data_IF_812203516404
#
_entry.id   IF_812203516404
#
_cell.length_a   1.000
_cell.length_b   1.000
_cell.length_c   1.000
_cell.angle_alpha   90.00
_cell.angle_beta   90.00
_cell.angle_gamma   90.00
#
_symmetry.space_group_name_H-M   'P 1'
#
loop_
_entity.id
_entity.type
_entity.pdbx_description
1 polymer ?
#
# COMPACT_ATOMS: atom_id res chain seq x y z
N UNK A 1 -45.48 -39.48 44.78
CA UNK A 1 -46.46 -39.41 43.19
C UNK A 1 -46.54 -40.47 42.15
N UNK A 2 -46.99 -41.19 41.37
CA UNK A 2 -46.42 -41.88 40.37
C UNK A 2 -46.53 -40.56 38.95
N UNK A 3 -45.39 -40.85 38.02
CA UNK A 3 -45.86 -40.62 36.88
C UNK A 3 -44.59 -41.20 35.99
N UNK A 4 -44.88 -42.67 35.65
CA UNK A 4 -44.42 -42.58 33.71
C UNK A 4 -42.71 -42.75 33.50
N UNK A 5 -42.19 -43.68 32.99
CA UNK A 5 -40.71 -43.60 32.24
C UNK A 5 -41.30 -43.85 30.69
N UNK A 6 -40.61 -43.40 29.98
CA UNK A 6 -40.91 -44.10 28.53
C UNK A 6 -39.33 -44.35 27.77
N UNK A 7 -38.70 -45.84 27.32
CA UNK A 7 -37.48 -45.93 26.93
C UNK A 7 -38.02 -46.23 25.31
N UNK A 8 -37.10 -45.61 25.07
CA UNK A 8 -36.38 -46.82 23.32
C UNK A 8 -35.00 -45.86 23.18
N UNK A 9 -33.60 -46.48 22.69
CA UNK A 9 -32.93 -47.67 22.75
C UNK A 9 -32.54 -46.81 20.88
N UNK A 10 -31.19 -47.40 20.81
CA UNK A 10 -29.87 -47.39 19.64
C UNK A 10 -29.35 -45.92 19.49
N UNK A 11 -28.24 -45.71 19.15
CA UNK A 11 -27.50 -47.00 19.68
C UNK A 11 -25.90 -46.15 19.42
N UNK A 12 -25.21 -47.05 19.71
CA UNK A 12 -23.74 -46.92 19.79
C UNK A 12 -23.08 -46.95 18.57
N UNK A 13 -22.25 -46.50 17.38
CA UNK A 13 -21.27 -46.71 16.76
C UNK A 13 -20.15 -45.94 17.39
N UNK A 14 -19.35 -46.66 17.62
CA UNK A 14 -17.87 -46.61 17.23
C UNK A 14 -17.18 -46.18 16.59
N UNK A 15 -16.31 -44.80 16.65
CA UNK A 15 -15.42 -44.29 15.48
C UNK A 15 -14.26 -43.87 16.22
N UNK A 16 -12.72 -44.71 15.23
CA UNK A 16 -11.95 -44.95 15.93
C UNK A 16 -10.68 -43.92 15.96
N UNK A 17 -11.20 -42.64 15.82
CA UNK A 17 -10.26 -41.60 15.83
C UNK A 17 -9.85 -40.85 16.81
N UNK A 18 -10.39 -41.49 18.22
CA UNK A 18 -9.58 -41.27 19.81
C UNK A 18 -8.36 -41.81 19.99
N UNK A 19 -7.56 -41.66 19.48
CA UNK A 19 -6.09 -42.24 19.63
C UNK A 19 -5.02 -41.92 18.98
N UNK A 20 -4.69 -40.85 18.08
CA UNK A 20 -3.81 -40.00 18.00
C UNK A 20 -4.58 -38.28 17.83
N UNK A 21 -3.51 -37.43 18.76
CA UNK A 21 -2.54 -37.30 18.48
C UNK A 21 -2.22 -36.86 20.36
N UNK A 22 -1.23 -37.43 20.61
CA UNK A 22 -0.54 -36.97 21.70
C UNK A 22 0.92 -37.05 21.13
N UNK A 23 1.50 -35.64 21.32
CA UNK A 23 2.71 -34.94 20.95
C UNK A 23 2.61 -35.13 19.47
N UNK A 24 1.86 -33.73 19.09
CA UNK A 24 2.31 -32.94 18.19
C UNK A 24 2.62 -31.40 19.00
N UNK A 25 3.65 -30.77 18.96
CA UNK A 25 3.97 -29.16 19.84
C UNK A 25 3.25 -28.52 18.92
N UNK A 26 1.77 -27.62 18.92
CA UNK A 26 1.17 -27.12 18.60
C UNK A 26 1.80 -25.84 18.36
N UNK A 27 2.47 -25.37 17.42
CA UNK A 27 2.65 -24.11 16.82
C UNK A 27 1.41 -23.38 16.18
N UNK A 28 0.40 -23.29 17.09
CA UNK A 28 -0.50 -21.93 17.28
C UNK A 28 -0.79 -21.50 16.01
N UNK A 29 -1.42 -21.57 14.68
CA UNK A 29 -1.15 -20.50 13.84
C UNK A 29 -2.08 -19.61 14.94
N UNK A 30 -1.42 -18.39 15.08
CA UNK A 30 -1.96 -17.22 15.66
C UNK A 30 -2.84 -16.49 14.11
N UNK A 31 -3.82 -17.14 13.48
CA UNK A 31 -4.49 -16.72 12.57
C UNK A 31 -5.67 -15.07 13.14
N UNK A 32 -4.98 -14.08 12.72
CA UNK A 32 -5.88 -12.99 12.98
C UNK A 32 -7.01 -12.86 11.84
N UNK A 33 -8.04 -13.20 12.16
CA UNK A 33 -9.15 -12.50 11.31
C UNK A 33 -9.76 -11.03 11.44
N UNK A 34 -9.55 -10.58 10.30
CA UNK A 34 -10.15 -9.07 9.85
C UNK A 34 -11.31 -9.38 9.14
N UNK A 35 -12.70 -8.64 9.53
CA UNK A 35 -13.59 -8.02 8.35
C UNK A 35 -12.92 -6.85 7.91
N UNK A 36 -13.53 -7.27 6.18
CA UNK A 36 -13.61 -6.40 5.26
C UNK A 36 -14.82 -5.94 4.66
N UNK A 37 -14.93 -5.11 3.62
CA UNK A 37 -15.87 -4.74 3.40
C UNK A 37 -17.07 -5.88 2.38
N UNK A 38 -15.56 -6.64 2.01
CA UNK A 38 -16.41 -8.05 1.45
C UNK A 38 -16.03 -8.89 1.33
N UNK A 39 -16.29 -9.40 2.99
CA UNK A 39 -15.79 -10.34 3.78
C UNK A 39 -14.86 -10.71 5.05
N UNK A 40 -14.54 -11.99 5.32
CA UNK A 40 -13.60 -12.23 6.38
C UNK A 40 -11.90 -12.60 5.82
N UNK A 41 -11.23 -11.94 5.85
CA UNK A 41 -9.71 -12.41 5.40
C UNK A 41 -9.11 -13.02 6.78
N UNK A 42 -8.73 -14.21 6.61
CA UNK A 42 -8.13 -15.00 7.32
C UNK A 42 -6.14 -14.93 7.29
N UNK A 43 -5.52 -14.42 8.48
CA UNK A 43 -3.83 -13.82 7.99
C UNK A 43 -3.35 -15.05 9.29
N UNK A 44 -2.78 -15.67 8.08
CA UNK A 44 -1.76 -17.08 9.37
C UNK A 44 0.06 -16.24 9.59
N UNK A 45 -0.14 -15.98 10.86
CA UNK A 45 0.97 -15.48 11.14
C UNK A 45 2.77 -16.23 11.11
N UNK A 46 2.61 -16.99 10.91
CA UNK A 46 3.52 -17.77 10.81
C UNK A 46 4.51 -17.76 9.40
N UNK A 47 3.78 -17.88 8.27
CA UNK A 47 4.48 -17.88 7.13
C UNK A 47 4.48 -16.42 6.74
N UNK A 48 3.40 -15.40 7.39
CA UNK A 48 3.81 -14.40 6.47
C UNK A 48 5.43 -13.27 7.23
N UNK A 49 5.65 -13.95 8.15
CA UNK A 49 7.31 -13.13 8.93
C UNK A 49 8.13 -13.86 8.04
N UNK A 50 8.40 -14.44 7.25
CA UNK A 50 9.40 -14.98 6.36
C UNK A 50 8.96 -14.31 5.20
N UNK A 51 8.28 -14.85 4.50
CA UNK A 51 7.77 -13.99 3.13
C UNK A 51 8.20 -12.64 3.19
N UNK A 52 7.78 -12.07 3.95
CA UNK A 52 7.85 -10.23 4.22
C UNK A 52 9.26 -10.18 4.46
N UNK A 53 9.99 -11.05 5.05
CA UNK A 53 11.72 -10.79 5.01
C UNK A 53 12.16 -10.89 3.69
N UNK A 54 12.05 -11.81 3.02
CA UNK A 54 12.43 -12.33 1.90
C UNK A 54 12.30 -10.63 0.84
N UNK A 55 10.77 -10.57 0.70
CA UNK A 55 10.16 -9.51 0.40
C UNK A 55 11.33 -7.98 0.28
N UNK A 56 11.01 -7.99 1.83
CA UNK A 56 12.00 -6.65 2.38
C UNK A 56 13.53 -6.72 1.66
N UNK A 57 14.04 -7.74 2.04
CA UNK A 57 15.53 -8.04 1.26
C UNK A 57 15.62 -8.04 0.05
N UNK A 58 14.46 -8.38 -0.84
CA UNK A 58 14.72 -8.50 -2.50
C UNK A 58 14.76 -6.52 -2.70
N UNK A 59 13.78 -5.87 -2.35
CA UNK A 59 12.84 -4.87 -2.84
C UNK A 59 14.07 -3.48 -2.07
N UNK A 60 14.09 -3.80 -0.88
CA UNK A 60 14.76 -2.52 -0.05
C UNK A 60 16.57 -2.59 0.08
N UNK A 61 17.21 -1.31 -0.10
CA UNK A 61 18.31 -1.17 0.29
C UNK A 61 18.51 -0.60 1.57
N UNK A 62 19.63 -1.11 2.71
CA UNK A 62 19.61 -0.60 3.66
C UNK A 62 20.68 0.41 3.88
N UNK A 63 20.79 1.17 4.96
CA UNK A 63 20.01 1.77 5.52
C UNK A 63 18.64 2.39 4.64
N UNK A 64 17.37 2.20 5.21
CA UNK A 64 16.20 3.06 4.48
C UNK A 64 16.59 4.60 4.51
N UNK A 65 16.80 5.39 6.05
CA UNK A 65 16.98 6.21 6.54
C UNK A 65 17.86 7.41 6.01
N UNK A 66 18.48 7.17 4.65
CA UNK A 66 19.18 8.40 4.31
C UNK A 66 18.12 9.57 3.95
N UNK A 67 17.79 10.42 5.06
CA UNK A 67 16.40 10.98 5.33
C UNK A 67 15.13 11.32 3.89
N UNK A 68 15.40 10.70 2.95
CA UNK A 68 14.65 11.08 1.86
C UNK A 68 14.05 9.70 1.40
N UNK A 69 14.14 8.54 2.15
CA UNK A 69 14.39 7.22 1.64
C UNK A 69 13.26 6.18 2.94
N UNK A 70 12.47 7.26 4.13
CA UNK A 70 11.92 6.58 4.52
C UNK A 70 10.74 5.86 4.28
N UNK A 71 9.97 6.51 3.23
CA UNK A 71 8.27 6.08 2.37
C UNK A 71 8.93 4.68 2.10
N UNK A 72 10.29 4.25 1.40
CA UNK A 72 10.12 3.32 0.49
C UNK A 72 9.39 1.49 1.26
N UNK A 73 9.72 1.37 3.20
CA UNK A 73 9.00 0.25 3.71
C UNK A 73 7.48 0.09 3.39
N UNK A 74 7.21 1.33 3.60
CA UNK A 74 5.13 1.83 3.56
C UNK A 74 4.95 1.67 2.28
N UNK A 75 5.93 2.05 1.13
CA UNK A 75 5.14 2.33 -0.27
C UNK A 75 5.76 0.19 -0.32
N UNK A 76 6.63 -0.47 -0.36
CA UNK A 76 6.67 -1.93 -0.77
C UNK A 76 5.25 -2.39 0.54
N UNK A 77 4.89 -2.03 1.60
CA UNK A 77 3.77 -2.74 2.13
C UNK A 77 2.35 -2.22 1.64
N UNK A 78 2.63 -1.43 0.81
CA UNK A 78 0.90 -0.90 0.18
C UNK A 78 1.28 -1.74 -1.10
N UNK A 79 2.27 -1.41 -1.67
CA UNK A 79 2.29 -2.91 -2.59
C UNK A 79 1.92 -4.16 -2.92
N UNK A 80 2.27 -4.94 -1.57
CA UNK A 80 2.18 -5.58 -1.34
C UNK A 80 0.79 -6.00 -0.69
N UNK A 81 0.14 -5.13 0.34
CA UNK A 81 -1.50 -5.04 0.38
C UNK A 81 -2.72 -4.60 -0.68
N UNK A 82 -1.91 -4.14 -1.61
CA UNK A 82 -2.96 -4.14 -2.24
C UNK A 82 -2.64 -4.86 -3.83
N UNK A 83 -1.96 -5.92 -3.41
CA UNK A 83 -1.83 -7.14 -4.57
C UNK A 83 -1.35 -6.78 -6.47
N UNK A 84 -2.31 -6.06 -6.59
CA UNK A 84 -2.24 -5.53 -8.26
C UNK A 84 -3.37 -4.29 -8.67
N UNK A 85 -3.10 -3.90 -9.42
CA UNK A 85 -3.49 -2.90 -10.24
C UNK A 85 -2.54 -1.71 -10.48
N UNK A 86 -2.96 -0.82 -11.45
CA UNK A 86 -1.83 0.08 -11.71
C UNK A 86 -1.75 1.36 -10.47
N UNK A 87 -0.29 1.79 -10.87
CA UNK A 87 0.27 2.87 -9.32
C UNK A 87 0.65 4.08 -10.16
N UNK A 88 0.63 5.11 -9.43
CA UNK A 88 0.61 6.73 -10.32
C UNK A 88 1.86 7.15 -8.94
N UNK A 89 3.12 7.28 -9.01
CA UNK A 89 3.99 8.24 -8.76
C UNK A 89 4.45 9.82 -8.94
N UNK A 90 3.97 10.90 -7.86
CA UNK A 90 3.88 11.87 -8.29
C UNK A 90 4.92 12.52 -6.97
N UNK A 91 6.11 12.70 -8.33
CA UNK A 91 7.13 12.91 -7.76
C UNK A 91 8.59 11.43 -7.44
N UNK A 92 9.12 12.03 -8.72
CA UNK A 92 10.11 10.42 -8.58
C UNK A 92 11.10 11.08 -8.02
N UNK A 93 12.26 9.82 -7.22
CA UNK A 93 12.85 9.66 -6.16
C UNK A 93 13.99 8.43 -6.35
N UNK A 94 15.22 8.95 -5.85
CA UNK A 94 16.35 7.95 -5.81
C UNK A 94 16.06 6.54 -5.05
N UNK A 95 15.26 6.61 -4.10
CA UNK A 95 14.16 5.69 -3.15
C UNK A 95 12.64 4.59 -3.77
N UNK A 96 11.82 5.86 -4.20
CA UNK A 96 11.04 5.62 -4.68
C UNK A 96 10.95 4.69 -5.71
N UNK A 97 11.53 5.65 -7.06
CA UNK A 97 11.02 5.34 -8.55
C UNK A 97 12.12 3.68 -9.23
N UNK A 98 13.18 3.54 -8.71
CA UNK A 98 13.77 2.54 -8.66
C UNK A 98 12.90 1.29 -8.16
N UNK A 99 12.54 1.38 -6.78
CA UNK A 99 11.72 0.46 -6.28
C UNK A 99 10.38 0.08 -6.73
N UNK A 100 9.60 1.34 -7.19
CA UNK A 100 8.68 1.24 -8.08
C UNK A 100 8.22 0.65 -9.05
N UNK A 101 9.18 1.05 -9.94
CA UNK A 101 9.32 0.13 -11.36
C UNK A 101 10.09 -1.57 -10.90
N UNK A 102 10.66 -1.98 -10.43
CA UNK A 102 11.12 -3.29 -10.00
C UNK A 102 10.39 -3.86 -9.54
N UNK A 103 8.86 -3.30 -8.44
CA UNK A 103 7.39 -3.61 -8.00
C UNK A 103 6.88 -4.34 -9.61
N UNK A 104 6.94 -3.00 -10.25
CA UNK A 104 5.38 -3.07 -11.53
C UNK A 104 6.07 -4.05 -12.13
N UNK A 105 7.29 -4.19 -12.47
CA UNK A 105 7.66 -5.46 -13.84
C UNK A 105 7.59 -6.70 -12.64
N UNK A 106 7.78 -6.91 -11.61
CA UNK A 106 7.67 -8.25 -11.09
C UNK A 106 6.63 -8.65 -10.45
N UNK A 107 5.50 -7.69 -10.62
CA UNK A 107 4.20 -7.91 -10.54
C UNK A 107 3.04 -7.65 -11.69
N UNK A 108 3.45 -7.73 -12.92
CA UNK A 108 3.23 -7.17 -13.62
C UNK A 108 1.81 -6.14 -13.68
N UNK A 109 2.34 -4.82 -13.27
CA UNK A 109 1.70 -3.31 -12.83
C UNK A 109 1.92 -2.70 -13.77
N UNK A 110 0.80 -1.91 -14.04
CA UNK A 110 1.49 -0.66 -14.69
C UNK A 110 1.56 0.32 -13.83
N UNK A 111 2.51 0.95 -14.26
CA UNK A 111 3.33 2.38 -13.36
C UNK A 111 3.51 3.32 -14.05
N UNK A 112 2.73 4.73 -13.48
CA UNK A 112 3.38 5.89 -14.18
C UNK A 112 3.67 6.90 -12.93
N UNK A 113 5.04 7.47 -13.38
CA UNK A 113 5.59 7.89 -12.32
C UNK A 113 5.72 9.51 -13.32
N UNK A 114 5.98 10.57 -12.77
CA UNK A 114 5.63 11.73 -13.23
C UNK A 114 6.87 12.57 -12.19
N UNK A 115 7.29 13.85 -13.04
CA UNK A 115 8.37 14.88 -12.13
C UNK A 115 7.96 15.90 -13.25
N UNK A 116 8.11 17.49 -11.88
CA UNK A 116 8.63 18.80 -12.42
C UNK A 116 9.80 18.98 -12.61
N UNK A 117 10.69 18.49 -12.66
CA UNK A 117 12.17 18.79 -13.21
C UNK A 117 12.79 17.27 -14.28
N UNK A 118 12.67 18.23 -15.45
CA UNK A 118 12.82 17.44 -16.48
C UNK A 118 14.29 16.67 -16.73
N UNK A 119 15.53 17.24 -16.44
CA UNK A 119 16.81 16.38 -15.96
C UNK A 119 16.77 15.47 -14.87
N UNK A 120 15.63 15.04 -14.47
CA UNK A 120 15.47 14.50 -13.15
C UNK A 120 14.77 12.97 -14.08
N UNK A 121 13.40 13.47 -14.51
CA UNK A 121 12.74 12.36 -15.52
C UNK A 121 13.86 11.90 -17.01
N UNK A 122 14.58 12.48 -17.17
CA UNK A 122 15.74 12.15 -18.23
C UNK A 122 16.71 11.21 -17.20
N UNK A 123 17.19 11.54 -16.20
CA UNK A 123 17.96 10.40 -15.48
C UNK A 123 17.34 9.23 -15.23
N UNK A 124 16.27 9.22 -14.75
CA UNK A 124 15.66 7.81 -14.88
C UNK A 124 15.45 7.17 -16.07
N UNK A 125 14.88 7.69 -17.26
CA UNK A 125 14.52 7.54 -18.30
C UNK A 125 15.92 6.80 -18.81
N UNK A 126 17.23 7.35 -18.88
CA UNK A 126 18.09 6.44 -19.45
C UNK A 126 19.09 5.55 -18.22
N UNK A 127 18.55 5.60 -16.72
CA UNK A 127 19.12 4.63 -15.94
C UNK A 127 18.41 3.90 -15.45
N UNK A 128 17.11 3.38 -16.29
CA UNK A 128 16.26 2.39 -16.11
C UNK A 128 15.90 1.37 -16.56
N UNK A 129 15.78 0.08 -16.89
CA UNK A 129 15.39 -0.88 -17.96
C UNK A 129 14.52 0.01 -18.48
N UNK A 130 13.93 -0.46 -19.86
CA UNK A 130 13.05 -0.14 -20.61
C UNK A 130 11.96 -0.99 -20.51
N UNK A 131 10.79 -0.67 -20.28
CA UNK A 131 9.46 -1.70 -20.60
C UNK A 131 8.15 -1.16 -20.78
N UNK A 132 7.28 -1.03 -20.96
CA UNK A 132 6.30 -0.85 -21.35
C UNK A 132 4.93 -0.98 -20.17
N UNK A 133 5.39 -1.13 -19.20
CA UNK A 133 4.87 -1.42 -17.97
C UNK A 133 5.53 -0.12 -17.05
N UNK A 134 6.14 0.72 -17.18
CA UNK A 134 6.69 1.84 -16.77
C UNK A 134 6.55 3.02 -17.51
N UNK A 135 5.68 3.87 -17.55
CA UNK A 135 5.39 5.16 -18.04
C UNK A 135 6.49 6.25 -17.69
N UNK A 136 7.32 7.07 -17.69
CA UNK A 136 7.37 8.57 -16.99
C UNK A 136 7.10 9.88 -17.71
N UNK A 137 6.72 10.91 -17.20
CA UNK A 137 5.89 11.74 -17.72
C UNK A 137 6.67 13.04 -17.11
N UNK A 138 7.03 13.81 -18.10
CA UNK A 138 7.35 15.64 -17.51
C UNK A 138 5.89 16.39 -17.26
N UNK A 139 6.17 17.16 -16.20
CA UNK A 139 4.84 17.93 -15.60
C UNK A 139 5.49 19.52 -15.70
N UNK A 140 5.84 20.14 -16.48
CA UNK A 140 6.07 21.76 -16.68
C UNK A 140 5.12 22.55 -15.84
N UNK A 141 6.20 22.77 -14.38
CA UNK A 141 5.33 23.49 -13.78
C UNK A 141 6.04 24.78 -13.64
N UNK A 142 5.29 25.81 -13.86
CA UNK A 142 5.39 27.62 -14.06
C UNK A 142 4.78 27.95 -12.74
N UNK A 143 4.05 27.35 -11.86
CA UNK A 143 3.52 28.34 -10.83
C UNK A 143 3.96 27.80 -9.11
N UNK A 144 4.28 28.60 -8.09
CA UNK A 144 3.96 28.03 -7.28
C UNK A 144 3.14 27.09 -6.65
N UNK A 145 1.44 27.53 -7.01
CA UNK A 145 0.81 26.18 -6.55
C UNK A 145 0.13 25.28 -7.57
N UNK A 146 1.34 24.93 -8.72
CA UNK A 146 1.54 23.68 -9.16
C UNK A 146 0.52 23.27 -10.27
N UNK A 147 -0.51 24.13 -10.48
CA UNK A 147 -2.00 24.14 -11.21
C UNK A 147 -1.84 23.27 -12.57
N UNK A 148 -0.19 23.20 -13.38
CA UNK A 148 -0.23 22.11 -14.01
C UNK A 148 -0.42 21.22 -13.86
N UNK A 149 -0.45 19.90 -12.73
CA UNK A 149 -0.25 18.89 -12.45
C UNK A 149 -2.11 18.53 -12.86
N UNK A 150 -2.65 19.41 -12.58
CA UNK A 150 -4.11 18.91 -12.59
C UNK A 150 -4.28 18.97 -14.55
N UNK A 151 -3.40 19.41 -15.28
CA UNK A 151 -3.56 19.61 -17.00
C UNK A 151 -2.86 18.89 -17.29
N UNK A 152 -1.99 18.15 -16.74
CA UNK A 152 -1.27 17.02 -17.21
C UNK A 152 -2.05 15.70 -17.17
N UNK A 153 -3.09 15.43 -17.60
CA UNK A 153 -4.02 14.54 -17.68
C UNK A 153 -3.44 13.18 -17.37
N UNK A 154 -2.87 12.79 -16.35
CA UNK A 154 -2.79 11.70 -15.21
C UNK A 154 -3.10 10.61 -15.20
N UNK A 155 -4.44 11.12 -15.41
CA UNK A 155 -6.00 10.54 -14.98
C UNK A 155 -6.01 8.69 -16.10
N UNK A 156 -5.52 8.47 -17.12
CA UNK A 156 -5.29 7.37 -18.75
C UNK A 156 -5.82 6.47 -17.59
N UNK A 157 -5.55 6.00 -16.36
CA UNK A 157 -6.45 4.29 -15.42
C UNK A 157 -7.64 5.38 -14.88
N UNK A 158 -8.89 4.55 -14.98
CA UNK A 158 -10.00 4.53 -15.02
C UNK A 158 -9.88 4.66 -12.79
N UNK A 159 -9.07 3.93 -12.30
CA UNK A 159 -8.64 3.42 -11.17
C UNK A 159 -7.87 3.28 -10.44
N UNK A 160 -6.63 3.75 -9.68
CA UNK A 160 -5.55 3.52 -9.32
C UNK A 160 -5.58 2.83 -8.02
N UNK A 161 -4.59 1.33 -7.85
CA UNK A 161 -4.10 0.95 -6.81
C UNK A 161 -3.88 1.89 -5.57
N UNK A 162 -2.52 2.26 -6.73
CA UNK A 162 -1.97 3.07 -5.45
C UNK A 162 -1.67 4.49 -5.76
N UNK A 163 -1.54 5.34 -5.23
CA UNK A 163 -1.06 6.62 -5.67
C UNK A 163 -0.04 6.99 -4.65
N UNK A 164 1.39 7.79 -4.82
CA UNK A 164 2.44 7.84 -3.99
C UNK A 164 2.41 9.53 -4.24
N UNK A 165 1.96 10.47 -3.69
CA UNK A 165 2.56 11.85 -3.14
C UNK A 165 3.86 12.45 -2.61
N UNK A 166 4.87 12.86 -3.60
CA UNK A 166 5.84 13.49 -3.32
C UNK A 166 6.62 14.64 -3.67
N UNK A 167 5.76 14.77 -4.67
CA UNK A 167 6.15 15.95 -6.03
C UNK A 167 6.62 16.66 -5.24
N UNK A 168 7.05 18.04 -6.07
CA UNK A 168 6.99 19.34 -6.10
C UNK A 168 6.15 20.46 -6.71
N UNK A 169 5.34 21.59 -6.56
CA UNK A 169 5.65 22.44 -5.20
C UNK A 169 4.98 21.71 -4.11
N UNK A 170 5.54 21.72 -3.37
CA UNK A 170 5.04 21.24 -1.80
C UNK A 170 3.58 21.67 -1.65
N UNK A 171 2.76 22.93 -1.35
CA UNK A 171 1.90 23.38 -1.24
C UNK A 171 0.84 22.97 -2.31
N UNK A 172 0.88 21.98 -3.60
CA UNK A 172 0.16 21.59 -4.78
C UNK A 172 -0.22 20.14 -3.95
N UNK A 173 0.32 19.49 -3.31
CA UNK A 173 -0.07 18.40 -2.69
C UNK A 173 -1.07 18.09 -2.19
N UNK A 174 -1.80 19.06 -1.47
CA UNK A 174 -2.49 19.14 -0.81
C UNK A 174 -4.61 18.95 -2.03
N UNK A 175 -3.98 19.30 -2.99
CA UNK A 175 -5.05 19.67 -4.39
C UNK A 175 -4.79 18.22 -4.96
N UNK A 176 -3.82 17.49 -5.01
CA UNK A 176 -3.30 16.14 -6.02
C UNK A 176 -3.89 14.77 -4.49
N UNK A 177 -3.77 15.19 -3.36
CA UNK A 177 -4.56 14.45 -2.39
C UNK A 177 -5.97 14.50 -2.74
N UNK A 178 -6.59 15.15 -2.95
CA UNK A 178 -8.02 15.46 -2.68
C UNK A 178 -8.86 15.09 -4.07
N UNK A 179 -7.55 14.94 -5.22
CA UNK A 179 -7.85 14.48 -7.07
C UNK A 179 -8.10 13.34 -7.16
N UNK A 180 -7.19 12.74 -6.57
CA UNK A 180 -6.73 11.37 -6.47
C UNK A 180 -7.00 9.85 -5.20
N UNK A 181 -7.73 10.95 -4.16
CA UNK A 181 -8.03 10.53 -3.35
C UNK A 181 -9.80 9.29 -3.97
N UNK A 182 -10.34 10.24 -4.49
CA UNK A 182 -11.74 9.63 -4.92
C UNK A 182 -11.25 8.53 -6.11
N UNK A 183 -10.29 8.46 -6.50
CA UNK A 183 -9.57 7.63 -7.78
C UNK A 183 -8.74 6.62 -7.72
N UNK A 184 -8.33 5.99 -6.01
CA UNK A 184 -7.61 5.33 -5.68
C UNK A 184 -7.75 4.40 -4.76
N UNK A 185 -7.46 3.25 -4.27
CA UNK A 185 -7.62 2.42 -3.06
C UNK A 185 -6.76 2.90 -1.98
N UNK A 186 -5.23 3.23 -2.18
CA UNK A 186 -4.47 4.16 -1.31
C UNK A 186 -3.77 5.25 -1.59
N UNK A 187 -3.53 5.97 -1.24
CA UNK A 187 -3.10 7.39 -1.21
C UNK A 187 -2.04 7.10 0.31
N UNK A 188 -0.33 7.01 -0.62
CA UNK A 188 0.75 7.42 0.19
C UNK A 188 1.02 8.92 0.08
N UNK A 189 1.48 9.36 1.40
CA UNK A 189 1.73 10.89 1.11
C UNK A 189 3.20 11.40 2.46
N UNK A 190 4.44 11.67 1.61
CA UNK A 190 5.41 11.81 2.22
C UNK A 190 5.61 12.87 3.26
N UNK A 191 6.30 13.18 4.00
CA UNK A 191 6.89 14.38 5.16
C UNK A 191 5.72 15.04 5.81
N UNK A 192 4.50 13.97 6.18
CA UNK A 192 3.38 14.32 6.49
C UNK A 192 3.70 15.04 8.00
N UNK A 193 5.09 14.91 8.61
CA UNK A 193 5.15 15.96 9.91
C UNK A 193 5.20 17.33 9.45
N UNK A 194 5.31 17.58 8.62
CA UNK A 194 5.50 19.23 8.15
C UNK A 194 4.35 19.64 7.19
N UNK A 195 3.29 19.13 7.85
CA UNK A 195 1.77 19.42 6.76
C UNK A 195 1.33 20.94 7.11
N UNK A 196 2.12 21.60 7.46
CA UNK A 196 2.16 23.39 7.72
C UNK A 196 2.58 23.45 5.65
N UNK A 197 3.62 22.87 5.74
CA UNK A 197 4.40 23.30 4.34
C UNK A 197 3.57 22.66 3.58
N UNK A 198 3.25 21.66 3.31
CA UNK A 198 2.25 21.29 2.39
C UNK A 198 0.81 20.75 2.32
N UNK A 199 0.47 21.89 3.27
CA UNK A 199 -0.89 22.45 3.40
C UNK A 199 -2.01 21.29 3.45
N UNK A 200 -1.59 19.60 4.11
CA UNK A 200 -2.13 18.44 3.99
C UNK A 200 -3.01 18.34 5.78
N UNK A 201 -2.51 19.77 6.57
CA UNK A 201 -3.84 19.56 7.50
C UNK A 201 -5.23 20.03 6.87
N UNK A 202 -5.24 20.45 6.04
CA UNK A 202 -6.49 21.24 5.04
C UNK A 202 -7.56 19.70 4.66
N UNK A 203 -6.62 18.89 3.90
CA UNK A 203 -7.06 17.50 3.08
C UNK A 203 -7.15 16.49 4.02
N UNK A 204 -6.01 15.86 4.82
CA UNK A 204 -6.09 14.89 5.77
C UNK A 204 -7.14 15.02 6.67
N UNK A 205 -7.84 15.72 7.35
CA UNK A 205 -9.07 15.74 8.43
C UNK A 205 -10.48 14.73 7.57
N UNK A 206 -10.29 14.61 6.45
CA UNK A 206 -11.66 14.34 5.10
C UNK A 206 -11.90 12.66 5.30
N UNK A 207 -10.49 12.08 5.88
CA UNK A 207 -10.23 10.86 5.25
C UNK A 207 -9.84 10.23 7.04
N UNK A 208 -11.26 9.30 7.05
CA UNK A 208 -11.54 8.26 8.00
C UNK A 208 -10.56 7.42 8.79
N UNK A 209 -10.08 6.77 7.56
CA UNK A 209 -9.52 5.58 7.96
C UNK A 209 -7.62 5.70 7.19
N UNK A 210 -6.61 6.78 8.33
CA UNK A 210 -5.81 6.51 7.94
C UNK A 210 -4.56 6.40 8.79
N UNK A 211 -3.43 5.64 8.60
CA UNK A 211 -2.19 5.26 9.41
C UNK A 211 -0.99 5.71 9.28
N UNK A 212 -0.75 6.22 10.14
CA UNK A 212 0.48 7.31 10.26
C UNK A 212 1.90 6.63 10.41
N UNK A 213 2.64 5.92 9.99
CA UNK A 213 4.05 5.29 9.66
C UNK A 213 5.26 6.47 10.33
N UNK A 214 5.87 6.32 11.72
CA UNK A 214 6.32 6.77 12.52
C UNK A 214 8.15 6.92 12.92
N UNK A 215 8.14 5.30 12.58
CA UNK A 215 8.67 4.62 12.83
C UNK A 215 10.36 5.13 12.48
N UNK A 216 10.41 5.37 10.55
CA UNK A 216 11.43 6.47 10.38
C UNK A 216 11.29 7.43 10.40
N UNK A 217 12.14 8.37 10.02
CA UNK A 217 11.60 10.38 9.04
C UNK A 217 12.52 9.97 8.21
N UNK A 218 11.84 10.92 7.16
CA UNK A 218 10.55 11.91 7.61
C UNK A 218 9.13 10.77 7.33
N UNK A 219 8.22 11.42 7.92
CA UNK A 219 6.76 10.04 8.43
C UNK A 219 6.06 10.28 7.16
N UNK A 220 5.58 9.12 6.67
CA UNK A 220 4.23 8.75 5.77
C UNK A 220 3.36 8.26 6.31
N UNK A 221 2.31 9.06 5.90
CA UNK A 221 0.69 8.41 6.28
C UNK A 221 0.34 7.85 4.62
N UNK A 222 -0.20 6.40 5.38
CA UNK A 222 -1.18 5.77 4.50
C UNK A 222 -2.60 6.36 4.19
N UNK A 223 -3.42 6.19 3.49
CA UNK A 223 -4.69 6.76 3.75
C UNK A 223 -5.58 5.70 2.83
N UNK A 224 -6.44 5.02 3.18
CA UNK A 224 -7.22 3.75 2.67
C UNK A 224 -8.89 4.39 2.40
N UNK A 225 -8.96 4.47 1.13
CA UNK A 225 -10.03 5.36 0.55
C UNK A 225 -11.39 3.81 0.35
N UNK A 226 -11.96 3.60 1.39
CA UNK A 226 -13.96 2.92 1.26
C UNK A 226 -14.31 4.07 0.38
N UNK A 227 -14.80 4.05 -0.88
CA UNK A 227 -15.67 4.34 -1.74
C UNK A 227 -17.11 3.83 -0.90
N UNK A 228 -18.11 4.33 0.06
CA UNK A 228 -18.90 3.95 0.24
C UNK A 228 -20.20 4.28 -0.64
N UNK A 229 -20.71 3.57 -1.41
CA UNK A 229 -21.34 3.95 -2.82
C UNK A 229 -22.64 3.72 -1.91
#
# INVERSE_FOLDING_TARGET
MKFHAVYVVVGIIACPFIFFCIFAPSQLLQVQVIELANGFKYIEKSNFSNEWKQTIHKYLTFPLDNHYGSHSIVLLAAAYASETGAILELGMGSSSTPLLHRLAVDQNRFLLSADSDIRWVNYFVSGLEKTELHQMKYVEVKTEMGVEWAAANLSDAAKWSIVFIDHRPGPRREFDLRAYALRSTLVLLHDTEVASMYKYHNALPLYTYQYRFTRLKTYTDVLIIFILI
#
